data_IF_670152822437
#
_entry.id   IF_670152822437
#
_cell.length_a   1.000
_cell.length_b   1.000
_cell.length_c   1.000
_cell.angle_alpha   90.00
_cell.angle_beta   90.00
_cell.angle_gamma   90.00
#
_symmetry.space_group_name_H-M   'P 1'
#
loop_
_entity.id
_entity.type
_entity.pdbx_description
1 polymer ?
#
# COMPACT_ATOMS: atom_id res chain seq x y z
N UNK A 1 -72.08 -21.64 -38.11
CA UNK A 1 -71.25 -22.25 -36.85
C UNK A 1 -69.75 -21.41 -36.88
N UNK A 2 -69.76 -20.63 -37.00
CA UNK A 2 -68.56 -19.56 -36.83
C UNK A 2 -67.39 -19.14 -35.57
N UNK A 3 -66.45 -20.30 -35.67
CA UNK A 3 -65.83 -19.96 -34.38
C UNK A 3 -64.47 -18.77 -34.51
N UNK A 4 -64.95 -17.74 -33.30
CA UNK A 4 -63.98 -16.70 -33.15
C UNK A 4 -63.51 -16.46 -31.99
N UNK A 5 -62.06 -16.96 -32.82
CA UNK A 5 -60.87 -16.83 -31.88
C UNK A 5 -60.00 -15.99 -31.67
N UNK A 6 -60.50 -15.47 -29.98
CA UNK A 6 -60.03 -14.47 -29.16
C UNK A 6 -58.67 -14.62 -29.14
N UNK A 7 -57.85 -13.98 -29.55
CA UNK A 7 -56.35 -13.66 -29.25
C UNK A 7 -56.37 -12.28 -27.76
N UNK A 8 -55.38 -12.93 -27.20
CA UNK A 8 -55.30 -12.40 -25.68
C UNK A 8 -54.05 -12.03 -25.81
N UNK A 9 -53.53 -10.92 -26.11
CA UNK A 9 -52.25 -10.19 -25.95
C UNK A 9 -52.17 -10.00 -24.73
N UNK A 10 -50.92 -10.32 -24.08
CA UNK A 10 -49.96 -10.19 -22.64
C UNK A 10 -49.10 -9.17 -22.97
N UNK A 11 -49.55 -8.12 -22.68
CA UNK A 11 -48.03 -6.85 -22.47
C UNK A 11 -47.71 -7.13 -21.31
N UNK A 12 -46.12 -7.84 -21.43
CA UNK A 12 -45.35 -8.00 -20.22
C UNK A 12 -44.94 -6.09 -20.09
N UNK A 13 -45.46 -5.75 -19.36
CA UNK A 13 -44.50 -4.37 -18.89
C UNK A 13 -43.30 -4.60 -18.31
N UNK A 14 -42.33 -4.28 -18.35
CA UNK A 14 -41.18 -4.61 -18.16
C UNK A 14 -41.06 -3.34 -17.45
N UNK A 15 -41.20 -2.86 -16.04
CA UNK A 15 -40.82 -2.28 -15.22
C UNK A 15 -39.14 -1.77 -15.13
N UNK A 16 -38.56 -0.74 -15.99
CA UNK A 16 -36.87 -0.54 -15.75
C UNK A 16 -37.58 0.00 -14.38
N UNK A 17 -36.12 -0.59 -13.60
CA UNK A 17 -35.70 0.35 -12.06
C UNK A 17 -35.17 1.39 -12.34
N UNK A 18 -35.46 2.40 -12.94
CA UNK A 18 -34.52 3.35 -12.90
C UNK A 18 -33.72 3.36 -11.23
N UNK A 19 -32.79 2.82 -10.97
CA UNK A 19 -31.58 3.54 -10.20
C UNK A 19 -31.54 4.42 -9.89
N UNK A 20 -31.85 5.31 -8.59
CA UNK A 20 -31.40 6.36 -8.23
C UNK A 20 -30.15 7.06 -9.02
N UNK A 21 -29.84 7.99 -9.67
CA UNK A 21 -28.69 8.46 -9.94
C UNK A 21 -27.67 8.49 -8.73
N UNK A 22 -25.99 7.60 -8.80
CA UNK A 22 -25.54 8.23 -8.15
C UNK A 22 -25.04 9.53 -7.47
N UNK A 23 -25.43 10.08 -6.17
CA UNK A 23 -24.82 11.43 -5.91
C UNK A 23 -23.47 11.75 -6.29
N UNK A 24 -23.41 12.62 -7.06
CA UNK A 24 -21.98 13.34 -6.89
C UNK A 24 -21.33 13.14 -6.30
N UNK A 25 -19.49 12.62 -5.85
CA UNK A 25 -18.60 12.95 -4.73
C UNK A 25 -19.19 14.60 -4.55
N UNK A 26 -19.09 15.27 -3.41
CA UNK A 26 -18.67 16.12 -2.54
C UNK A 26 -18.30 16.15 -1.59
N UNK A 27 -17.88 17.81 -1.65
CA UNK A 27 -16.64 17.74 -0.54
C UNK A 27 -17.02 18.80 0.20
N UNK A 28 -17.09 17.89 1.78
CA UNK A 28 -17.87 18.59 2.43
C UNK A 28 -17.08 19.46 3.47
N UNK A 29 -15.90 19.31 3.51
CA UNK A 29 -14.52 19.98 4.44
C UNK A 29 -13.76 20.29 3.35
N UNK A 30 -12.56 21.36 3.72
CA UNK A 30 -10.96 21.61 3.14
C UNK A 30 -10.68 22.49 3.94
N UNK A 31 -9.68 21.68 4.64
CA UNK A 31 -9.00 22.38 5.24
C UNK A 31 -6.97 22.43 4.57
N UNK A 32 -6.12 23.84 4.64
CA UNK A 32 -5.38 23.71 4.82
C UNK A 32 -4.23 23.60 5.59
N UNK A 33 -3.27 22.61 5.73
CA UNK A 33 -2.42 22.43 6.99
C UNK A 33 -0.76 23.22 6.67
N UNK A 34 -0.77 23.32 5.22
CA UNK A 34 0.44 23.80 5.30
C UNK A 34 1.65 23.71 4.40
N UNK A 35 2.23 24.25 3.63
CA UNK A 35 2.94 24.37 2.87
C UNK A 35 4.01 23.54 2.55
N UNK A 36 4.33 22.05 1.24
CA UNK A 36 5.31 21.06 1.85
C UNK A 36 6.14 21.36 0.43
N UNK A 37 7.36 20.33 0.05
CA UNK A 37 7.93 21.03 -0.86
C UNK A 37 7.90 19.72 -2.26
N UNK A 38 7.36 20.64 -3.58
CA UNK A 38 6.59 19.70 -4.55
C UNK A 38 7.79 19.38 -5.41
N UNK A 39 9.04 19.12 -4.91
CA UNK A 39 9.68 18.54 -5.77
C UNK A 39 9.57 17.28 -5.67
N UNK A 40 9.29 16.38 -5.00
CA UNK A 40 9.99 15.05 -5.17
C UNK A 40 8.37 14.28 -4.22
N UNK A 41 7.84 13.03 -4.56
CA UNK A 41 6.74 12.91 -4.01
C UNK A 41 7.13 11.18 -2.63
N UNK A 42 6.84 12.13 -1.57
CA UNK A 42 7.36 11.41 -0.17
C UNK A 42 5.79 10.66 0.33
N UNK A 43 5.54 10.07 0.78
CA UNK A 43 4.16 9.62 1.33
C UNK A 43 4.30 10.37 3.05
N UNK A 44 2.52 10.58 2.66
CA UNK A 44 2.51 11.22 4.20
C UNK A 44 1.45 10.24 4.94
N UNK A 45 1.05 10.44 6.07
CA UNK A 45 -0.11 9.47 6.89
C UNK A 45 -1.17 10.49 7.54
N UNK A 46 -2.38 10.24 7.31
CA UNK A 46 -3.26 10.24 7.71
C UNK A 46 -4.00 9.27 8.48
N UNK A 47 -3.98 9.88 9.63
CA UNK A 47 -4.70 8.22 10.78
C UNK A 47 -6.21 9.04 11.25
N UNK A 48 -6.93 8.20 11.34
CA UNK A 48 -8.34 8.83 12.51
C UNK A 48 -8.33 7.80 13.61
N UNK A 49 -8.15 7.93 14.51
CA UNK A 49 -8.40 7.15 16.00
C UNK A 49 -9.39 7.97 17.10
N UNK A 50 -10.12 7.25 17.20
CA UNK A 50 -10.97 7.94 18.20
C UNK A 50 -11.75 9.08 17.81
N UNK A 51 -12.16 10.24 18.46
CA UNK A 51 -12.21 11.66 17.94
C UNK A 51 -11.58 12.25 17.55
N UNK A 52 -10.30 11.62 17.36
CA UNK A 52 -8.98 12.66 16.74
C UNK A 52 -8.40 12.30 15.03
N UNK A 53 -7.74 13.20 14.55
CA UNK A 53 -7.08 13.00 13.32
C UNK A 53 -5.78 13.44 13.60
N UNK A 54 -5.07 12.61 12.86
CA UNK A 54 -3.60 13.19 12.98
C UNK A 54 -2.83 13.24 11.69
N UNK A 55 -2.15 13.88 11.49
CA UNK A 55 -1.49 13.57 10.13
C UNK A 55 -0.11 14.03 10.34
N UNK A 56 0.96 13.37 9.91
CA UNK A 56 2.31 13.66 9.72
C UNK A 56 3.04 13.44 8.26
N UNK A 57 3.36 14.61 7.92
CA UNK A 57 4.49 15.38 6.92
C UNK A 57 5.39 15.54 6.89
N UNK A 58 6.23 15.97 5.71
CA UNK A 58 7.27 16.99 5.45
C UNK A 58 6.58 18.66 5.17
N UNK A 59 7.00 19.38 5.67
CA UNK A 59 6.91 20.74 5.49
C UNK A 59 7.74 21.53 4.21
N UNK A 60 7.48 22.63 3.90
CA UNK A 60 8.07 22.99 3.01
C UNK A 60 9.84 23.44 2.87
N UNK A 61 10.26 23.21 4.09
CA UNK A 61 11.23 22.83 5.10
C UNK A 61 11.92 21.60 5.18
N UNK A 62 11.47 20.72 4.58
CA UNK A 62 11.41 19.24 4.37
C UNK A 62 11.55 18.89 5.53
N UNK A 63 10.76 18.97 6.88
CA UNK A 63 10.90 19.04 8.31
C UNK A 63 9.95 17.87 8.50
N UNK A 64 10.01 17.05 9.47
CA UNK A 64 8.82 16.33 9.92
C UNK A 64 7.93 17.31 10.78
N UNK A 65 6.82 17.35 10.36
CA UNK A 65 5.58 17.53 11.26
C UNK A 65 4.51 16.68 11.78
N UNK A 66 4.31 16.89 12.53
CA UNK A 66 3.09 16.09 13.38
C UNK A 66 2.05 16.62 13.84
N UNK A 67 0.40 17.10 12.83
CA UNK A 67 -0.59 17.94 13.49
C UNK A 67 -1.53 17.01 13.73
N UNK A 68 -2.49 17.37 14.81
CA UNK A 68 -3.75 16.70 15.69
C UNK A 68 -4.71 18.15 15.30
N UNK A 69 -5.96 17.01 15.19
CA UNK A 69 -7.16 18.30 16.01
C UNK A 69 -8.07 17.22 16.09
N UNK A 70 -9.46 17.33 17.20
CA UNK A 70 -10.13 17.04 17.21
C UNK A 70 -11.03 16.80 15.96
N UNK A 71 -12.03 15.69 15.66
CA UNK A 71 -12.84 15.58 14.56
C UNK A 71 -14.27 16.63 14.89
N UNK A 72 -14.37 17.40 15.86
CA UNK A 72 -15.05 18.39 15.66
C UNK A 72 -14.82 20.02 15.82
N UNK A 73 -13.23 20.05 15.40
CA UNK A 73 -12.70 21.07 15.37
C UNK A 73 -11.96 21.13 13.67
N UNK A 74 -11.93 22.46 12.98
CA UNK A 74 -11.28 22.81 12.20
C UNK A 74 -9.45 23.15 12.28
N UNK A 75 -9.45 23.21 13.66
CA UNK A 75 -7.62 23.85 13.78
C UNK A 75 -7.09 22.54 13.91
N UNK A 76 -6.04 22.51 13.76
CA UNK A 76 -4.80 21.83 14.07
C UNK A 76 -3.60 22.59 15.09
N UNK A 77 -3.71 21.68 15.79
CA UNK A 77 -2.13 22.06 16.29
C UNK A 77 -1.02 21.31 15.87
N UNK A 78 -0.10 21.48 16.00
CA UNK A 78 0.69 21.64 14.63
C UNK A 78 2.19 21.28 15.61
N UNK A 79 2.99 20.40 15.45
CA UNK A 79 4.80 20.52 16.01
C UNK A 79 5.58 20.23 14.65
N UNK A 80 6.39 20.67 14.68
CA UNK A 80 7.73 20.49 14.10
C UNK A 80 8.51 19.63 14.82
N UNK A 81 8.87 18.61 14.46
CA UNK A 81 10.12 17.76 15.27
C UNK A 81 11.16 18.23 15.14
N UNK A 82 12.34 18.24 16.62
CA UNK A 82 13.30 18.79 16.18
C UNK A 82 14.42 17.73 15.94
N UNK A 83 15.14 18.26 15.14
CA UNK A 83 16.58 17.82 14.36
C UNK A 83 17.30 17.84 15.66
N UNK A 84 18.44 16.27 15.43
CA UNK A 84 18.94 16.36 16.27
C UNK A 84 20.38 17.26 16.02
N UNK A 85 20.39 18.22 17.57
CA UNK A 85 21.44 18.83 17.31
C UNK A 85 23.06 18.42 17.39
N UNK A 86 24.35 18.59 16.54
CA UNK A 86 25.82 18.27 16.57
C UNK A 86 26.45 17.65 15.91
N UNK A 87 26.08 16.91 14.45
CA UNK A 87 26.86 16.68 13.52
C UNK A 87 25.68 17.14 11.85
N UNK A 88 26.33 17.06 11.11
CA UNK A 88 25.85 16.76 9.85
C UNK A 88 24.95 15.82 9.95
N UNK A 89 23.68 15.50 9.36
CA UNK A 89 22.85 13.87 10.16
C UNK A 89 23.56 13.08 8.70
N UNK A 90 24.52 12.07 9.39
CA UNK A 90 24.53 10.72 8.03
C UNK A 90 23.29 10.59 7.71
N UNK A 91 22.74 10.20 6.54
CA UNK A 91 21.40 10.12 5.95
C UNK A 91 19.79 9.59 6.28
N UNK A 92 19.53 9.85 7.78
CA UNK A 92 18.67 9.18 8.32
C UNK A 92 18.92 9.23 10.15
N UNK A 93 19.08 9.97 10.40
CA UNK A 93 18.29 10.05 12.16
C UNK A 93 17.89 11.43 12.68
N UNK A 94 17.69 12.22 11.55
CA UNK A 94 17.17 13.64 11.44
C UNK A 94 15.75 13.23 10.69
N UNK A 95 14.65 14.59 11.65
CA UNK A 95 13.85 14.91 11.50
C UNK A 95 13.48 15.51 10.45
N UNK A 96 14.65 15.99 9.46
CA UNK A 96 14.72 16.55 7.92
C UNK A 96 15.07 15.27 6.85
N UNK A 97 14.40 15.36 5.96
CA UNK A 97 14.59 15.16 4.40
C UNK A 97 15.54 15.15 3.62
N UNK A 98 16.75 14.44 3.90
CA UNK A 98 18.19 14.68 2.77
C UNK A 98 17.78 14.22 1.42
N UNK A 99 18.71 15.02 0.46
CA UNK A 99 18.20 14.28 -0.93
C UNK A 99 17.32 14.03 -1.38
N UNK A 100 16.65 13.15 -2.41
CA UNK A 100 15.89 12.98 -3.31
C UNK A 100 15.22 12.22 -3.12
N UNK A 101 15.24 10.99 -2.33
CA UNK A 101 14.69 9.94 -2.18
C UNK A 101 13.19 9.57 -1.77
N UNK A 102 12.41 9.23 -2.62
CA UNK A 102 10.67 9.26 -1.74
C UNK A 102 10.66 8.27 -1.37
N UNK A 103 11.91 7.10 -0.84
CA UNK A 103 11.09 6.04 -0.04
C UNK A 103 11.32 6.81 1.77
N UNK A 104 11.68 8.04 1.34
CA UNK A 104 11.82 8.31 3.12
C UNK A 104 10.37 8.82 3.58
N UNK A 105 9.34 7.90 3.67
CA UNK A 105 7.43 8.24 4.03
C UNK A 105 8.04 8.20 5.33
N UNK A 106 6.32 8.28 5.87
CA UNK A 106 5.86 8.66 7.13
C UNK A 106 5.06 7.20 7.53
N UNK A 107 5.31 6.88 8.56
CA UNK A 107 4.07 5.99 9.25
C UNK A 107 3.64 6.56 10.41
N UNK A 108 2.58 6.37 11.27
CA UNK A 108 1.85 6.73 12.15
C UNK A 108 1.19 6.23 13.12
N UNK A 109 1.20 5.89 14.47
CA UNK A 109 0.08 5.04 14.92
C UNK A 109 -0.51 5.89 16.41
N UNK A 110 -1.37 5.36 17.26
CA UNK A 110 -1.86 6.07 18.50
C UNK A 110 -1.95 4.25 19.39
N UNK A 111 -1.35 4.17 20.18
CA UNK A 111 -1.32 2.76 21.32
C UNK A 111 -2.89 2.91 21.96
N UNK A 112 -3.10 1.76 22.55
CA UNK A 112 -4.34 1.55 23.04
C UNK A 112 -4.08 2.60 24.32
N UNK A 113 -3.47 3.33 25.01
CA UNK A 113 -3.16 4.00 26.16
C UNK A 113 -3.10 5.67 25.60
N UNK A 114 -3.24 5.96 24.17
CA UNK A 114 -3.19 7.23 23.25
C UNK A 114 -2.21 7.79 23.24
N UNK A 115 -1.17 6.87 23.32
CA UNK A 115 0.18 7.74 22.98
C UNK A 115 0.67 7.63 21.39
N UNK A 116 1.34 8.78 20.98
CA UNK A 116 1.62 8.78 19.52
C UNK A 116 3.05 8.35 19.05
N UNK A 117 2.69 7.41 18.41
CA UNK A 117 4.31 6.74 17.67
C UNK A 117 4.03 7.05 16.21
N UNK A 118 5.72 7.84 15.73
CA UNK A 118 5.95 8.36 14.41
C UNK A 118 7.22 7.38 14.27
N UNK A 119 6.91 6.67 12.62
CA UNK A 119 8.34 6.42 12.34
C UNK A 119 8.73 6.82 10.65
N UNK A 120 10.00 6.81 9.93
CA UNK A 120 10.19 7.48 8.88
C UNK A 120 11.36 8.08 8.44
N UNK A 121 11.60 8.37 7.48
CA UNK A 121 13.12 8.81 6.62
C UNK A 121 13.87 7.69 6.72
N UNK A 122 13.58 6.80 6.74
CA UNK A 122 14.23 5.64 6.35
C UNK A 122 14.56 5.01 5.34
N UNK A 123 15.95 5.01 4.69
CA UNK A 123 16.07 3.93 3.50
C UNK A 123 17.56 3.20 3.33
N UNK A 124 17.14 2.22 4.01
CA UNK A 124 19.38 1.48 4.38
C UNK A 124 19.54 1.94 5.42
N UNK A 125 18.84 2.89 6.53
CA UNK A 125 19.72 3.72 7.08
C UNK A 125 18.97 3.32 8.70
N UNK A 126 19.76 3.96 9.52
CA UNK A 126 19.63 4.07 11.06
C UNK A 126 17.76 4.31 11.15
N UNK A 127 17.67 3.62 12.27
CA UNK A 127 16.14 4.43 12.99
C UNK A 127 15.67 5.54 13.50
N UNK A 128 15.02 5.76 12.77
CA UNK A 128 13.98 7.16 12.90
C UNK A 128 12.91 6.92 13.39
N UNK A 129 12.64 7.39 15.60
CA UNK A 129 11.56 7.10 15.73
C UNK A 129 10.82 8.18 17.15
N UNK A 130 10.15 8.46 16.85
CA UNK A 130 9.25 9.29 17.74
C UNK A 130 7.93 8.68 18.65
N UNK A 131 8.52 9.45 19.89
CA UNK A 131 7.03 9.03 20.63
C UNK A 131 6.58 10.11 21.47
N UNK A 132 5.10 10.04 22.09
CA UNK A 132 4.89 11.22 22.78
C UNK A 132 5.15 11.05 24.12
N UNK A 133 5.44 11.88 24.88
CA UNK A 133 5.33 11.59 26.21
C UNK A 133 4.20 11.52 27.03
N UNK A 134 3.14 12.48 26.67
CA UNK A 134 1.64 12.59 27.11
C UNK A 134 0.37 11.74 25.85
N UNK A 135 -0.17 11.40 26.67
CA UNK A 135 -1.22 10.66 25.59
C UNK A 135 -1.78 11.72 25.15
N UNK A 136 -1.97 11.54 23.01
CA UNK A 136 -3.25 12.60 22.42
C UNK A 136 -2.42 13.88 22.17
N UNK A 137 -0.99 13.81 22.79
CA UNK A 137 -0.23 15.58 23.10
C UNK A 137 0.71 15.31 22.09
N UNK A 138 0.93 15.86 20.68
CA UNK A 138 1.49 16.12 19.37
C UNK A 138 2.86 17.05 20.10
N UNK A 139 2.51 17.95 20.68
CA UNK A 139 3.66 18.82 21.19
C UNK A 139 4.67 17.90 22.25
N UNK A 140 3.99 16.92 22.95
CA UNK A 140 5.21 15.97 23.61
C UNK A 140 5.92 14.94 23.16
N UNK A 141 6.09 14.87 21.73
CA UNK A 141 6.77 14.11 20.64
C UNK A 141 8.49 13.99 21.31
N UNK A 142 8.57 13.04 20.77
CA UNK A 142 10.89 13.13 21.57
C UNK A 142 11.40 12.22 20.51
N UNK A 143 12.39 11.87 20.46
CA UNK A 143 12.76 10.92 19.50
C UNK A 143 13.85 10.05 20.58
N UNK A 144 13.11 8.90 19.88
CA UNK A 144 13.70 7.69 21.08
C UNK A 144 14.99 6.80 19.99
N UNK A 145 15.99 6.56 20.46
CA UNK A 145 17.32 5.96 19.49
C UNK A 145 16.88 4.97 19.37
N UNK A 146 16.33 4.05 20.48
CA UNK A 146 16.13 2.36 20.06
C UNK A 146 14.72 1.90 20.37
N UNK A 147 14.54 1.32 19.51
CA UNK A 147 13.05 0.13 20.09
C UNK A 147 13.53 -1.20 20.86
N UNK A 148 14.53 -2.11 20.11
CA UNK A 148 15.16 -3.11 20.67
C UNK A 148 16.63 -2.98 20.97
N UNK A 149 17.53 -2.17 20.06
CA UNK A 149 18.61 -2.01 19.91
C UNK A 149 19.52 -2.52 19.00
N UNK A 150 19.09 -3.44 18.55
CA UNK A 150 19.50 -4.99 17.42
C UNK A 150 18.93 -4.41 16.02
N UNK A 151 19.77 -4.87 15.25
CA UNK A 151 19.01 -4.30 13.84
C UNK A 151 18.14 -3.48 13.61
N UNK A 152 18.70 -2.23 14.17
CA UNK A 152 18.11 -0.81 13.47
C UNK A 152 19.04 0.15 12.94
N UNK A 153 20.44 -0.57 12.23
CA UNK A 153 21.19 0.23 11.70
C UNK A 153 20.65 0.37 10.03
N UNK A 154 20.10 -0.38 9.65
CA UNK A 154 19.76 -0.16 8.40
C UNK A 154 18.09 -0.70 7.78
N UNK A 155 17.30 0.54 9.01
CA UNK A 155 15.89 0.24 8.56
C UNK A 155 15.60 0.79 7.45
N UNK A 156 14.20 0.47 6.30
CA UNK A 156 13.77 0.70 5.22
C UNK A 156 12.07 0.20 5.27
N UNK A 157 11.28 0.44 4.68
CA UNK A 157 9.48 0.55 4.77
C UNK A 157 9.14 0.09 6.26
N UNK A 158 9.17 1.01 7.19
CA UNK A 158 8.83 1.52 8.62
C UNK A 158 7.13 1.14 8.19
N UNK A 159 6.29 0.12 8.87
CA UNK A 159 5.05 -0.15 8.82
C UNK A 159 4.70 0.24 10.56
N UNK A 160 3.54 0.64 10.89
CA UNK A 160 2.74 -0.01 12.31
C UNK A 160 1.89 -0.71 11.36
N UNK A 161 0.95 -1.62 12.63
CA UNK A 161 0.26 -3.13 12.13
C UNK A 161 -0.07 -2.93 13.70
N UNK A 162 -1.57 -3.22 13.64
CA UNK A 162 -2.26 -4.12 14.49
C UNK A 162 -2.24 -5.21 14.87
N UNK A 163 -1.91 -6.03 15.77
CA UNK A 163 -1.90 -7.09 15.92
C UNK A 163 -3.41 -7.76 17.06
N UNK A 164 -3.53 -9.00 16.71
CA UNK A 164 -5.04 -9.95 16.99
C UNK A 164 -5.37 -9.70 17.92
N UNK A 165 -4.45 -9.20 19.22
CA UNK A 165 -4.78 -8.82 21.03
C UNK A 165 -5.00 -6.79 20.85
N UNK A 166 -4.94 -6.13 19.68
CA UNK A 166 -5.20 -4.74 19.84
C UNK A 166 -3.58 -4.36 19.96
N UNK A 167 -2.64 -5.36 19.75
CA UNK A 167 -1.40 -4.83 20.37
C UNK A 167 -0.79 -3.87 19.27
N UNK A 168 0.34 -2.89 19.32
CA UNK A 168 1.13 -2.23 18.55
C UNK A 168 2.35 -3.21 17.71
N UNK A 169 1.99 -3.48 16.48
CA UNK A 169 3.44 -3.83 16.12
C UNK A 169 3.62 -3.20 15.27
N UNK A 170 5.66 -3.24 15.07
CA UNK A 170 6.02 -2.67 14.13
C UNK A 170 7.28 -3.16 13.36
N UNK A 171 6.81 -3.10 11.81
CA UNK A 171 7.73 -3.79 11.10
C UNK A 171 8.45 -3.07 10.15
N UNK A 172 9.32 -3.56 9.88
CA UNK A 172 10.96 -2.55 8.98
C UNK A 172 11.67 -4.21 8.45
N UNK A 173 12.09 -3.48 7.34
CA UNK A 173 13.39 -4.15 6.58
C UNK A 173 14.57 -3.90 7.26
N UNK A 174 15.23 -4.81 7.91
CA UNK A 174 16.73 -4.83 8.34
C UNK A 174 17.81 -4.58 6.87
N UNK A 175 18.25 -3.61 6.25
CA UNK A 175 19.02 -4.17 5.18
C UNK A 175 18.78 -3.31 4.20
N UNK A 176 19.46 -3.69 3.10
CA UNK A 176 19.11 -3.16 1.47
C UNK A 176 18.38 -3.91 0.55
N UNK A 177 18.28 -3.40 -0.91
CA UNK A 177 17.74 -4.17 -1.69
C UNK A 177 18.93 -5.33 -2.30
N UNK A 178 18.25 -6.22 -2.11
CA UNK A 178 19.05 -7.79 -2.47
C UNK A 178 19.85 -8.13 -1.57
N UNK A 179 19.86 -7.56 -0.24
CA UNK A 179 20.22 -8.20 1.20
C UNK A 179 19.42 -7.76 2.07
N UNK A 180 18.43 -8.18 2.60
CA UNK A 180 17.66 -7.59 3.57
C UNK A 180 16.85 -8.83 4.37
N UNK A 181 16.21 -8.45 5.78
CA UNK A 181 15.39 -9.31 6.10
C UNK A 181 14.47 -8.80 6.98
N UNK A 182 13.48 -9.45 6.88
CA UNK A 182 11.94 -8.63 7.47
C UNK A 182 11.66 -8.84 9.04
N UNK A 183 11.57 -7.72 9.86
CA UNK A 183 11.94 -7.79 11.36
C UNK A 183 10.33 -7.13 12.03
N UNK A 184 9.92 -7.68 12.94
CA UNK A 184 8.55 -7.29 14.08
C UNK A 184 9.09 -6.98 14.87
N UNK A 185 8.73 -6.06 15.60
CA UNK A 185 8.62 -5.34 17.19
C UNK A 185 7.43 -5.76 17.69
N UNK A 186 7.10 -6.16 18.52
CA UNK A 186 5.90 -5.77 19.66
C UNK A 186 5.70 -4.84 21.14
N UNK A 187 5.43 -3.77 21.10
CA UNK A 187 4.95 -2.40 21.98
C UNK A 187 4.56 -3.42 23.07
N UNK A 188 4.77 -3.68 23.95
CA UNK A 188 4.58 -3.50 25.33
C UNK A 188 4.02 -2.36 26.04
N UNK A 189 2.96 -2.52 26.44
CA UNK A 189 1.99 -1.16 26.77
C UNK A 189 2.39 -0.65 28.55
N UNK A 190 2.47 -1.98 28.91
CA UNK A 190 2.54 -1.85 30.89
C UNK A 190 4.32 -1.33 30.69
N UNK A 191 4.89 -1.99 30.12
CA UNK A 191 6.40 -1.80 30.36
C UNK A 191 6.86 -0.25 29.35
N UNK A 192 5.85 0.20 28.38
CA UNK A 192 6.34 1.44 27.39
C UNK A 192 7.67 0.74 26.77
N UNK A 193 8.02 -0.30 26.44
CA UNK A 193 9.01 -0.95 25.41
C UNK A 193 8.73 -1.63 24.21
N UNK A 194 9.57 -1.39 23.22
CA UNK A 194 9.83 -2.01 22.28
C UNK A 194 10.14 -4.00 22.54
N UNK A 195 9.71 -4.88 22.39
CA UNK A 195 10.51 -6.30 22.21
C UNK A 195 9.88 -7.33 20.54
N UNK A 196 11.36 -8.17 20.49
CA UNK A 196 10.91 -9.07 19.59
C UNK A 196 9.74 -9.64 19.40
N UNK A 197 8.68 -9.10 18.27
CA UNK A 197 7.85 -9.97 18.01
C UNK A 197 8.21 -11.32 17.86
N UNK A 198 9.09 -11.81 17.56
CA UNK A 198 9.73 -13.18 16.19
C UNK A 198 11.16 -13.10 17.13
N UNK A 199 11.63 -14.38 17.52
CA UNK A 199 12.84 -14.72 18.08
C UNK A 199 13.93 -14.64 17.21
N UNK A 200 13.63 -14.92 15.45
CA UNK A 200 14.44 -14.65 14.52
C UNK A 200 13.34 -13.93 13.38
N UNK A 201 14.39 -13.42 12.70
CA UNK A 201 13.35 -12.30 11.18
C UNK A 201 12.37 -13.16 10.86
N UNK A 202 11.01 -12.59 10.16
CA UNK A 202 9.64 -13.60 9.38
C UNK A 202 10.73 -14.01 8.36
N UNK A 203 11.13 -13.42 7.29
CA UNK A 203 12.22 -13.97 6.50
C UNK A 203 13.30 -13.57 6.19
N UNK A 204 14.76 -14.49 5.82
CA UNK A 204 15.54 -14.15 5.87
C UNK A 204 16.57 -14.93 4.44
N UNK A 205 16.90 -13.29 3.51
CA UNK A 205 18.15 -14.02 2.58
C UNK A 205 18.88 -14.10 2.59
N UNK A 206 19.47 -14.86 3.36
CA UNK A 206 20.55 -15.11 3.72
C UNK A 206 22.24 -14.14 2.69
N UNK A 207 21.99 -13.19 3.09
CA UNK A 207 22.54 -12.10 2.24
C UNK A 207 22.75 -12.02 0.95
N UNK A 208 21.83 -13.03 0.30
CA UNK A 208 21.83 -12.99 -0.84
C UNK A 208 20.60 -12.39 -1.74
N UNK A 209 19.35 -12.22 -0.80
CA UNK A 209 18.27 -11.74 -1.45
C UNK A 209 17.49 -11.14 -0.37
N UNK A 210 16.30 -10.51 -0.57
CA UNK A 210 15.56 -10.15 0.25
C UNK A 210 13.96 -10.07 -0.16
N UNK A 211 13.31 -10.60 0.67
CA UNK A 211 11.66 -10.36 0.37
C UNK A 211 11.24 -9.48 0.47
N UNK A 212 9.91 -8.93 -1.05
CA UNK A 212 9.45 -7.85 -0.49
C UNK A 212 8.03 -7.81 -0.66
N UNK A 213 7.81 -7.16 0.55
CA UNK A 213 6.11 -8.07 1.24
C UNK A 213 4.66 -7.15 0.65
N UNK A 214 3.80 -7.87 0.90
CA UNK A 214 2.74 -6.97 0.73
C UNK A 214 1.68 -7.88 2.11
N UNK A 215 0.99 -6.96 3.05
CA UNK A 215 0.89 -7.19 4.06
C UNK A 215 1.90 -7.35 4.89
N UNK A 216 1.88 -8.41 6.26
CA UNK A 216 0.55 -8.94 6.46
C UNK A 216 -0.48 -8.13 6.65
N UNK A 217 -1.41 -8.56 5.90
CA UNK A 217 -3.15 -8.00 6.41
C UNK A 217 -4.40 -8.70 6.85
N UNK A 218 -5.11 -8.46 7.52
CA UNK A 218 -6.01 -9.73 8.57
C UNK A 218 -7.31 -9.62 7.09
N UNK A 219 -7.75 -10.71 6.68
CA UNK A 219 -8.63 -11.23 5.89
C UNK A 219 -9.95 -11.54 6.37
N UNK A 220 -10.90 -11.12 5.83
CA UNK A 220 -12.31 -11.83 6.41
C UNK A 220 -12.62 -13.22 6.76
N UNK A 221 -11.69 -14.01 6.82
CA UNK A 221 -11.44 -15.05 7.10
C UNK A 221 -11.05 -15.26 8.20
N UNK A 222 -10.35 -14.34 8.83
CA UNK A 222 -10.16 -14.11 9.90
C UNK A 222 -7.62 -14.25 9.71
N UNK A 223 -7.30 -14.66 9.09
CA UNK A 223 -6.17 -14.96 8.61
C UNK A 223 -5.35 -13.80 8.39
N UNK A 224 -3.97 -13.27 8.81
CA UNK A 224 -3.03 -12.37 8.00
C UNK A 224 -2.45 -13.43 6.91
N UNK A 225 -2.75 -12.78 5.91
CA UNK A 225 -2.31 -13.12 4.93
C UNK A 225 -1.04 -12.15 4.32
N UNK A 226 0.16 -13.02 3.86
CA UNK A 226 1.41 -12.09 3.46
C UNK A 226 1.88 -12.62 2.43
N UNK A 227 1.83 -12.11 1.17
CA UNK A 227 2.39 -11.90 -0.03
C UNK A 227 3.83 -11.59 -0.31
N UNK A 228 4.54 -12.36 -1.07
CA UNK A 228 6.14 -11.77 -1.25
C UNK A 228 6.52 -12.57 -2.41
N UNK A 229 7.11 -11.23 -3.35
CA UNK A 229 8.58 -11.57 -4.35
C UNK A 229 9.99 -11.87 -3.85
N UNK A 230 11.17 -12.49 -3.84
CA UNK A 230 12.21 -12.78 -3.70
C UNK A 230 13.06 -11.36 -5.11
N UNK A 231 14.02 -10.59 -4.62
CA UNK A 231 14.90 -9.98 -5.02
C UNK A 231 16.35 -9.87 -4.59
N UNK A 232 16.98 -10.16 -6.14
CA UNK A 232 18.41 -10.72 -5.62
C UNK A 232 19.33 -9.71 -5.74
N UNK A 233 19.21 -8.50 -6.34
CA UNK A 233 20.22 -7.23 -6.17
C UNK A 233 18.96 -6.01 -6.46
N UNK A 234 19.70 -5.15 -6.55
CA UNK A 234 18.95 -3.73 -6.83
C UNK A 234 18.22 -3.31 -8.18
N UNK A 235 18.62 -4.55 -9.26
CA UNK A 235 17.81 -4.36 -10.37
C UNK A 235 16.63 -5.02 -10.37
N UNK A 236 15.53 -4.67 -11.14
CA UNK A 236 14.61 -5.01 -10.91
C UNK A 236 14.05 -6.19 -11.78
N UNK A 237 14.53 -6.73 -12.47
CA UNK A 237 14.98 -8.31 -13.28
C UNK A 237 14.92 -9.06 -12.32
N UNK A 238 15.57 -8.94 -10.89
CA UNK A 238 15.78 -9.72 -10.39
C UNK A 238 14.87 -10.48 -9.27
N UNK A 239 13.73 -9.62 -9.40
CA UNK A 239 12.53 -10.56 -9.00
C UNK A 239 12.24 -11.27 -9.47
N UNK A 240 11.80 -12.61 -8.59
CA UNK A 240 11.43 -14.12 -8.45
C UNK A 240 10.78 -14.32 -7.71
N UNK A 241 10.08 -15.49 -8.04
CA UNK A 241 9.12 -16.53 -7.05
C UNK A 241 8.12 -15.57 -6.22
N UNK A 242 6.97 -15.69 -6.80
CA UNK A 242 5.94 -15.39 -5.95
C UNK A 242 5.27 -16.59 -4.82
N UNK A 243 5.79 -16.01 -3.48
CA UNK A 243 5.44 -16.61 -1.88
C UNK A 243 4.16 -16.47 -1.42
N UNK A 244 3.77 -17.14 -0.78
CA UNK A 244 2.19 -16.96 0.17
C UNK A 244 2.72 -17.80 1.37
N UNK A 245 2.39 -17.16 2.51
CA UNK A 245 2.19 -17.76 4.15
C UNK A 245 1.44 -16.66 4.32
N UNK A 246 0.18 -17.33 5.69
CA UNK A 246 -0.63 -16.84 6.44
C UNK A 246 -0.29 -17.17 7.71
N UNK A 247 -0.97 -16.38 8.96
CA UNK A 247 -0.94 -16.48 10.13
C UNK A 247 -2.12 -16.00 11.17
N UNK A 248 -2.51 -16.37 12.23
CA UNK A 248 -3.59 -16.58 12.62
C UNK A 248 -2.85 -15.33 14.38
N UNK A 249 -1.70 -15.14 14.25
CA UNK A 249 -1.17 -14.36 15.59
C UNK A 249 -0.03 -13.26 15.09
N UNK A 250 0.65 -13.53 13.82
CA UNK A 250 1.38 -12.72 13.35
C UNK A 250 3.21 -13.57 14.14
N UNK A 251 2.72 -14.48 14.75
CA UNK A 251 3.66 -15.71 15.54
C UNK A 251 3.92 -17.01 14.88
N UNK A 252 2.91 -17.65 14.65
CA UNK A 252 2.74 -18.85 13.84
C UNK A 252 2.46 -19.09 12.57
N UNK A 253 3.10 -18.95 11.71
CA UNK A 253 3.16 -19.22 10.27
C UNK A 253 2.83 -20.18 9.52
N UNK A 254 1.60 -20.11 8.81
CA UNK A 254 1.54 -21.46 7.91
C UNK A 254 1.75 -21.87 5.95
N UNK A 255 1.80 -22.31 5.69
CA UNK A 255 1.96 -22.48 4.40
C UNK A 255 0.30 -22.32 3.53
N UNK A 256 0.31 -22.33 2.68
CA UNK A 256 -1.57 -22.76 1.70
C UNK A 256 -2.17 -23.49 2.58
N UNK A 257 -1.21 -25.10 2.60
CA UNK A 257 -2.10 -26.12 2.87
C UNK A 257 -1.97 -26.02 4.36
N UNK A 258 -1.88 -25.50 5.27
CA UNK A 258 -1.77 -25.51 6.99
C UNK A 258 -0.82 -26.02 6.93
N UNK A 259 0.46 -26.32 6.79
CA UNK A 259 1.50 -27.10 7.75
C UNK A 259 2.63 -25.84 8.21
N UNK A 260 2.90 -26.08 9.50
CA UNK A 260 3.35 -24.74 10.24
C UNK A 260 4.81 -24.20 9.22
N UNK A 261 5.70 -23.43 9.09
CA UNK A 261 6.48 -22.95 8.60
C UNK A 261 7.56 -22.88 9.72
N UNK A 262 8.79 -23.58 9.60
CA UNK A 262 10.14 -23.23 10.86
C UNK A 262 10.74 -21.46 10.21
N UNK A 263 10.80 -20.89 10.98
CA UNK A 263 11.17 -19.29 10.95
C UNK A 263 12.64 -19.09 11.35
N UNK A 264 13.56 -18.40 10.63
CA UNK A 264 13.16 -17.61 9.11
C UNK A 264 12.78 -18.49 8.07
N UNK A 265 11.70 -17.66 7.45
CA UNK A 265 11.32 -18.37 5.99
C UNK A 265 12.04 -17.92 5.12
N UNK A 266 12.95 -18.88 4.48
CA UNK A 266 14.12 -18.52 3.28
C UNK A 266 13.32 -18.99 2.00
N UNK A 267 14.00 -18.66 0.96
CA UNK A 267 13.55 -19.27 -0.48
C UNK A 267 13.39 -20.81 -0.36
N UNK A 268 13.86 -21.08 0.25
CA UNK A 268 14.18 -22.77 0.37
C UNK A 268 13.00 -23.49 1.56
N UNK A 269 12.12 -22.64 1.80
CA UNK A 269 10.84 -23.64 2.57
C UNK A 269 10.18 -23.51 2.05
N UNK A 270 9.45 -24.78 2.16
CA UNK A 270 8.59 -25.86 1.30
C UNK A 270 7.46 -25.32 1.50
N UNK A 271 6.76 -25.03 0.39
CA UNK A 271 4.97 -24.93 0.22
C UNK A 271 4.60 -23.26 0.54
N UNK A 272 5.62 -22.21 0.18
CA UNK A 272 5.62 -20.97 0.20
C UNK A 272 5.27 -20.40 -1.12
N UNK A 273 6.05 -21.31 -2.24
CA UNK A 273 5.76 -20.64 -3.87
C UNK A 273 4.71 -20.89 -4.40
N UNK A 274 3.51 -19.93 -4.91
CA UNK A 274 2.97 -19.63 -5.27
C UNK A 274 2.91 -20.32 -7.15
N UNK A 275 4.25 -19.80 -7.15
CA UNK A 275 4.17 -19.59 -8.51
C UNK A 275 6.24 -19.50 -8.84
N UNK A 276 6.45 -20.22 -9.24
CA UNK A 276 7.87 -20.17 -9.23
C UNK A 276 8.46 -20.03 -10.35
N UNK A 277 8.48 -18.32 -10.70
CA UNK A 277 8.95 -17.18 -11.79
C UNK A 277 10.42 -16.99 -11.70
N UNK A 278 11.31 -17.10 -12.81
CA UNK A 278 12.60 -16.87 -12.96
C UNK A 278 12.64 -15.63 -12.65
N UNK A 279 14.11 -15.40 -12.94
CA UNK A 279 14.81 -14.19 -13.17
C UNK A 279 14.58 -13.92 -14.71
N UNK A 280 14.45 -12.42 -14.21
CA UNK A 280 13.91 -11.80 -16.21
C UNK A 280 12.19 -12.58 -16.25
N UNK A 281 11.56 -12.79 -15.57
CA UNK A 281 10.05 -13.59 -15.97
C UNK A 281 8.71 -13.00 -15.45
N UNK A 282 9.11 -11.33 -15.47
CA UNK A 282 8.25 -10.01 -15.60
C UNK A 282 7.71 -9.55 -14.59
N UNK A 283 8.00 -11.02 -13.11
CA UNK A 283 7.78 -9.65 -12.43
C UNK A 283 8.27 -9.18 -11.35
N UNK A 284 7.67 -8.22 -10.50
CA UNK A 284 8.53 -7.24 -10.20
C UNK A 284 7.87 -6.97 -8.58
N UNK A 285 8.93 -6.42 -7.44
CA UNK A 285 8.29 -5.60 -6.42
C UNK A 285 6.66 -4.75 -6.37
N UNK A 286 5.99 -5.23 -5.79
CA UNK A 286 5.03 -4.63 -5.97
C UNK A 286 3.75 -4.55 -6.92
N UNK A 287 4.21 -5.80 -7.83
CA UNK A 287 2.97 -5.44 -8.31
C UNK A 287 2.54 -6.91 -8.13
N UNK A 288 2.64 -7.97 -7.16
CA UNK A 288 1.55 -8.55 -6.45
C UNK A 288 0.59 -8.10 -5.38
N UNK A 289 -0.55 -8.25 -5.49
CA UNK A 289 -1.56 -8.11 -4.81
C UNK A 289 -2.67 -9.03 -4.35
N UNK A 290 -3.50 -9.09 -2.75
CA UNK A 290 -4.36 -9.90 -2.85
C UNK A 290 -5.75 -9.34 -2.85
N UNK A 291 -7.00 -9.75 -3.28
CA UNK A 291 -8.03 -9.51 -2.48
C UNK A 291 -8.94 -11.08 -2.22
N UNK A 292 -10.30 -10.83 -1.61
CA UNK A 292 -11.30 -12.19 -1.60
C UNK A 292 -12.26 -12.34 -2.59
N UNK A 293 -12.70 -13.52 -2.75
CA UNK A 293 -13.68 -14.05 -3.56
C UNK A 293 -14.81 -13.85 -2.57
N UNK A 294 -16.04 -14.14 -3.13
CA UNK A 294 -17.40 -14.08 -2.48
C UNK A 294 -17.55 -15.11 -1.22
N UNK A 295 -16.69 -15.66 -1.21
CA UNK A 295 -16.64 -17.19 -0.14
C UNK A 295 -15.10 -16.85 0.74
N UNK A 296 -14.96 -15.70 0.83
CA UNK A 296 -13.87 -15.03 1.44
C UNK A 296 -12.09 -15.72 1.28
N UNK A 297 -12.33 -16.57 0.42
CA UNK A 297 -11.17 -17.30 -0.02
C UNK A 297 -10.37 -16.17 -0.65
N UNK A 298 -8.65 -16.23 -0.37
CA UNK A 298 -7.66 -15.26 -0.99
C UNK A 298 -7.27 -15.51 -2.45
N UNK A 299 -7.49 -14.71 -2.95
CA UNK A 299 -7.23 -14.36 -4.59
C UNK A 299 -5.91 -13.46 -5.19
N UNK A 300 -5.02 -14.09 -5.26
CA UNK A 300 -3.77 -13.47 -5.35
C UNK A 300 -3.71 -12.84 -7.26
N UNK A 301 -3.38 -11.58 -7.50
CA UNK A 301 -2.80 -11.05 -8.37
C UNK A 301 -1.37 -10.70 -8.96
N UNK A 302 -0.95 -10.85 -9.73
CA UNK A 302 0.45 -10.30 -10.34
C UNK A 302 0.47 -10.61 -12.00
N UNK A 303 1.64 -10.05 -12.33
CA UNK A 303 1.99 -9.97 -13.95
C UNK A 303 3.64 -11.06 -13.99
N UNK A 304 3.59 -11.47 -14.91
CA UNK A 304 4.81 -12.03 -15.39
C UNK A 304 4.63 -12.28 -17.30
N UNK A 305 5.71 -12.95 -17.65
CA UNK A 305 5.50 -13.55 -18.82
C UNK A 305 4.92 -14.39 -19.24
N UNK A 306 4.08 -14.75 -20.58
CA UNK A 306 3.68 -16.15 -20.92
C UNK A 306 4.52 -16.85 -21.67
N UNK A 307 4.44 -17.76 -21.93
CA UNK A 307 5.12 -18.50 -22.92
C UNK A 307 5.62 -18.06 -24.30
N UNK A 308 4.98 -17.20 -25.42
CA UNK A 308 5.15 -16.33 -25.95
C UNK A 308 5.86 -15.18 -25.56
N UNK A 309 6.17 -14.91 -24.53
CA UNK A 309 7.10 -13.37 -24.37
C UNK A 309 5.97 -12.21 -23.76
N UNK A 310 5.27 -12.19 -23.87
CA UNK A 310 3.99 -11.15 -23.64
C UNK A 310 3.79 -11.08 -22.24
N UNK A 311 3.52 -9.83 -21.65
CA UNK A 311 3.51 -9.42 -19.80
C UNK A 311 1.81 -9.69 -19.83
N UNK A 312 1.28 -10.62 -18.99
CA UNK A 312 0.37 -11.09 -18.86
C UNK A 312 -0.37 -10.50 -17.35
N UNK A 313 -1.51 -10.66 -17.33
CA UNK A 313 -2.02 -10.45 -15.56
C UNK A 313 -2.41 -12.15 -15.54
N UNK A 314 -1.97 -12.21 -14.43
CA UNK A 314 -2.56 -13.41 -13.68
C UNK A 314 -3.53 -13.44 -12.45
N UNK A 315 -4.20 -14.50 -12.03
CA UNK A 315 -4.94 -14.55 -10.79
C UNK A 315 -4.25 -16.23 -10.61
N UNK A 316 -4.41 -16.12 -8.97
CA UNK A 316 -4.01 -17.85 -8.18
C UNK A 316 -5.38 -17.91 -7.18
N UNK A 317 -5.71 -19.05 -7.20
CA UNK A 317 -6.07 -19.12 -5.96
C UNK A 317 -5.67 -20.25 -5.67
N UNK A 318 -6.14 -20.86 -4.50
CA UNK A 318 -5.30 -22.20 -3.42
C UNK A 318 -6.73 -22.93 -3.30
N UNK A 319 -7.30 -24.36 -3.98
CA UNK A 319 -8.44 -24.99 -3.73
C UNK A 319 -7.34 -26.46 -4.22
N UNK A 320 -8.33 -27.23 -3.53
CA UNK A 320 -8.10 -28.92 -4.11
C UNK A 320 -6.46 -29.21 -3.63
N UNK A 321 -5.80 -28.19 -2.75
CA UNK A 321 -4.54 -28.53 -2.22
C UNK A 321 -3.26 -28.35 -3.06
N UNK A 322 -3.65 -27.49 -3.74
CA UNK A 322 -2.84 -26.97 -4.94
C UNK A 322 -3.26 -25.07 -5.32
N UNK A 323 -1.89 -24.74 -5.79
CA UNK A 323 -2.33 -23.07 -6.07
C UNK A 323 -3.55 -23.61 -7.99
N UNK A 324 -4.47 -23.20 -8.08
CA UNK A 324 -5.45 -22.69 -9.62
C UNK A 324 -4.43 -21.39 -10.00
N UNK A 325 -3.73 -21.44 -11.41
CA UNK A 325 -3.04 -20.12 -11.76
C UNK A 325 -3.89 -19.74 -13.07
N UNK A 326 -4.14 -19.16 -12.93
CA UNK A 326 -4.83 -18.31 -14.79
C UNK A 326 -4.40 -17.12 -15.45
N UNK A 327 -4.00 -17.21 -16.23
CA UNK A 327 -4.07 -15.64 -17.28
C UNK A 327 -5.73 -15.28 -17.27
N UNK A 328 -5.67 -13.92 -16.79
CA UNK A 328 -6.56 -13.20 -16.67
C UNK A 328 -6.82 -12.07 -17.68
N UNK A 329 -5.46 -12.25 -18.75
CA UNK A 329 -5.42 -10.89 -19.80
C UNK A 329 -4.67 -11.76 -21.05
N UNK A 330 -4.97 -11.05 -21.97
CA UNK A 330 -4.48 -11.37 -23.55
C UNK A 330 -3.84 -9.99 -23.77
N UNK A 331 -2.73 -9.62 -23.03
CA UNK A 331 -2.04 -8.43 -23.96
C UNK A 331 -0.94 -8.96 -24.86
N UNK A 332 -0.91 -8.17 -25.89
CA UNK A 332 0.44 -8.36 -26.64
C UNK A 332 1.40 -7.35 -26.24
N UNK A 333 2.79 -8.05 -26.89
CA UNK A 333 3.98 -7.48 -26.20
C UNK A 333 4.52 -7.48 -24.69
N UNK A 334 5.87 -7.47 -24.58
CA UNK A 334 6.70 -7.98 -23.41
C UNK A 334 6.97 -6.23 -22.80
N UNK A 335 6.69 -6.38 -21.72
CA UNK A 335 7.41 -5.06 -20.69
C UNK A 335 8.70 -5.42 -20.39
N UNK A 336 9.30 -4.29 -20.22
CA UNK A 336 11.44 -5.19 -20.13
C UNK A 336 11.01 -4.27 -18.45
N UNK A 337 10.97 -4.72 -17.54
CA UNK A 337 11.44 -4.68 -16.24
C UNK A 337 13.31 -4.69 -15.75
N UNK A 338 13.66 -3.52 -15.67
CA UNK A 338 15.01 -3.67 -15.57
C UNK A 338 15.82 -2.68 -15.13
N UNK A 339 17.25 -2.52 -14.39
CA UNK A 339 17.53 -1.66 -13.56
C UNK A 339 17.15 -1.28 -12.22
N UNK A 340 17.52 -0.24 -11.50
CA UNK A 340 17.04 0.21 -9.85
C UNK A 340 18.28 0.62 -9.40
N UNK A 341 17.93 1.05 -8.17
CA UNK A 341 18.76 2.20 -7.36
C UNK A 341 18.95 2.92 -7.92
N UNK A 342 20.18 3.71 -7.65
CA UNK A 342 20.40 5.26 -7.97
C UNK A 342 20.44 5.32 -10.04
N UNK A 343 20.28 3.85 -10.68
CA UNK A 343 21.34 3.93 -11.76
C UNK A 343 19.60 3.36 -13.08
N UNK A 344 19.69 3.77 -14.12
CA UNK A 344 18.67 3.93 -15.00
C UNK A 344 17.29 2.35 -14.50
N UNK A 345 16.30 2.80 -14.40
CA UNK A 345 15.42 1.94 -14.54
C UNK A 345 14.02 2.16 -14.89
N UNK A 346 13.32 0.52 -15.33
CA UNK A 346 11.72 0.52 -16.22
C UNK A 346 11.37 -0.29 -15.03
N UNK A 347 10.27 0.78 -14.16
CA UNK A 347 9.78 0.24 -13.36
C UNK A 347 8.15 0.13 -14.07
N UNK A 348 7.25 -0.87 -12.66
CA UNK A 348 5.92 -1.10 -13.57
C UNK A 348 4.88 0.30 -13.17
N UNK A 349 5.56 1.47 -13.33
CA UNK A 349 4.68 2.58 -13.32
C UNK A 349 3.50 2.07 -14.66
N UNK A 350 4.04 1.78 -15.53
CA UNK A 350 3.37 1.45 -17.08
C UNK A 350 2.09 0.11 -17.06
N UNK A 351 2.74 -0.66 -15.93
CA UNK A 351 1.54 -1.70 -15.42
C UNK A 351 1.28 -2.16 -14.22
N UNK A 352 0.10 -1.81 -13.73
CA UNK A 352 -0.62 -1.85 -12.60
C UNK A 352 -1.54 -2.56 -12.46
N UNK A 353 -1.50 -3.66 -11.48
CA UNK A 353 -3.11 -3.97 -11.18
C UNK A 353 -3.64 -4.16 -9.37
N UNK A 354 -4.61 -3.50 -9.52
CA UNK A 354 -5.25 -3.42 -8.11
C UNK A 354 -5.37 -4.68 -7.31
N UNK A 355 -5.79 -5.23 -6.37
CA UNK A 355 -6.56 -6.30 -5.87
C UNK A 355 -7.57 -6.51 -6.39
N UNK A 356 -8.41 -7.91 -6.31
CA UNK A 356 -9.44 -8.59 -6.37
C UNK A 356 -10.64 -7.90 -5.93
N UNK A 357 -11.47 -7.92 -6.15
CA UNK A 357 -12.95 -7.93 -5.51
C UNK A 357 -14.01 -8.74 -6.29
N UNK A 358 -15.40 -8.79 -5.48
CA UNK A 358 -16.21 -9.84 -6.35
C UNK A 358 -16.89 -9.20 -6.56
N UNK A 359 -17.43 -9.12 -8.46
CA UNK A 359 -17.70 -7.84 -9.27
C UNK A 359 -19.10 -8.40 -9.91
N UNK A 360 -20.44 -8.29 -9.50
CA UNK A 360 -21.57 -8.88 -9.40
C UNK A 360 -21.57 -10.50 -9.27
N UNK A 361 -22.81 -11.38 -10.13
CA UNK A 361 -22.78 -12.96 -9.68
C UNK A 361 -21.83 -13.82 -10.16
N UNK A 362 -21.15 -14.46 -9.05
CA UNK A 362 -20.14 -15.25 -10.03
C UNK A 362 -19.21 -14.70 -10.55
N UNK A 363 -18.83 -13.22 -10.71
CA UNK A 363 -17.41 -12.58 -11.08
C UNK A 363 -16.83 -11.84 -10.31
N UNK A 364 -15.71 -11.92 -10.67
CA UNK A 364 -14.62 -11.31 -9.64
C UNK A 364 -13.91 -9.74 -10.89
N UNK A 365 -13.27 -9.31 -10.40
CA UNK A 365 -12.49 -8.06 -10.62
C UNK A 365 -11.69 -7.52 -10.06
N UNK A 366 -10.71 -6.83 -11.07
CA UNK A 366 -9.87 -5.89 -10.51
C UNK A 366 -9.26 -4.56 -11.67
N UNK A 367 -8.76 -3.52 -10.77
CA UNK A 367 -8.34 -2.09 -12.01
C UNK A 367 -6.86 -2.77 -12.23
N UNK A 368 -6.67 -2.12 -13.46
CA UNK A 368 -5.72 -2.38 -14.34
C UNK A 368 -5.21 -1.19 -14.86
N UNK A 369 -4.13 -0.35 -15.14
CA UNK A 369 -3.44 0.19 -16.05
C UNK A 369 -2.15 -0.77 -16.65
N UNK A 370 -2.59 -0.73 -18.11
CA UNK A 370 -1.47 -0.96 -18.78
C UNK A 370 -0.93 -0.17 -20.09
N UNK A 371 0.56 -0.31 -20.32
CA UNK A 371 0.58 0.80 -21.01
C UNK A 371 0.31 0.98 -22.77
N UNK A 372 -0.41 0.01 -23.40
CA UNK A 372 -0.76 0.20 -24.61
C UNK A 372 -2.96 -0.09 -24.34
N UNK A 373 -2.70 -1.18 -23.46
CA UNK A 373 -4.59 -0.92 -23.23
C UNK A 373 -5.02 0.22 -22.55
N UNK A 374 -4.37 0.97 -21.99
CA UNK A 374 -5.37 1.48 -21.19
C UNK A 374 -5.41 1.35 -19.65
N UNK A 375 -6.72 1.71 -19.31
CA UNK A 375 -7.48 1.65 -18.08
C UNK A 375 -8.67 1.06 -17.87
N UNK A 376 -8.87 0.26 -17.11
CA UNK A 376 -9.66 -0.48 -17.12
C UNK A 376 -9.96 -1.78 -15.37
N UNK A 377 -11.21 -2.49 -15.71
CA UNK A 377 -11.50 -3.69 -15.17
C UNK A 377 -10.68 -4.82 -16.01
N UNK A 378 -10.32 -5.82 -15.43
CA UNK A 378 -10.43 -7.49 -15.83
C UNK A 378 -11.16 -8.02 -15.07
N UNK A 379 -12.36 -8.43 -15.96
CA UNK A 379 -13.65 -9.11 -15.31
C UNK A 379 -13.09 -10.80 -15.74
N UNK A 380 -13.71 -11.46 -14.59
CA UNK A 380 -13.14 -12.71 -14.87
C UNK A 380 -13.72 -13.72 -13.79
N UNK A 381 -14.29 -15.04 -14.54
CA UNK A 381 -15.53 -15.86 -13.88
C UNK A 381 -14.72 -16.12 -12.23
N UNK A 382 -15.48 -16.09 -11.38
CA UNK A 382 -14.80 -16.27 -9.85
C UNK A 382 -15.11 -18.04 -9.71
N UNK A 383 -15.61 -18.97 -10.08
CA UNK A 383 -15.63 -20.25 -10.34
C UNK A 383 -14.26 -21.19 -10.76
N UNK A 384 -13.80 -20.46 -12.18
CA UNK A 384 -12.78 -21.17 -13.18
C UNK A 384 -11.50 -19.80 -13.19
N UNK A 385 -11.92 -19.13 -13.02
CA UNK A 385 -10.39 -17.94 -12.85
C UNK A 385 -10.63 -17.32 -14.54
N UNK A 386 -11.52 -17.99 -15.10
CA UNK A 386 -10.99 -17.87 -16.80
C UNK A 386 -11.53 -16.48 -17.25
N UNK A 387 -10.77 -15.50 -18.04
CA UNK A 387 -11.13 -14.25 -18.95
C UNK A 387 -12.44 -13.64 -19.08
N UNK A 388 -13.57 -13.01 -18.90
CA UNK A 388 -14.75 -12.81 -19.30
C UNK A 388 -14.38 -11.33 -20.41
N UNK A 389 -13.55 -10.91 -19.90
CA UNK A 389 -13.47 -9.63 -20.65
C UNK A 389 -12.74 -8.46 -20.17
N UNK A 390 -12.65 -7.13 -20.57
CA UNK A 390 -12.49 -5.88 -19.65
C UNK A 390 -14.17 -4.88 -19.60
N UNK A 391 -13.91 -4.28 -18.58
CA UNK A 391 -14.94 -2.94 -18.72
C UNK A 391 -14.14 -1.95 -18.46
N UNK A 392 -14.87 -0.63 -18.89
CA UNK A 392 -14.62 0.80 -18.24
C UNK A 392 -14.00 1.24 -16.84
N UNK A 393 -13.11 1.61 -16.59
CA UNK A 393 -12.61 1.69 -15.01
C UNK A 393 -14.19 2.71 -14.90
N UNK A 394 -14.35 1.88 -13.10
CA UNK A 394 -16.04 2.93 -12.34
C UNK A 394 -15.63 3.81 -12.46
N UNK A 395 -16.65 4.89 -11.97
CA UNK A 395 -16.33 6.44 -11.77
C UNK A 395 -15.51 6.51 -10.51
N UNK A 396 -14.97 7.60 -10.77
CA UNK A 396 -14.26 8.15 -9.15
C UNK A 396 -15.60 8.57 -8.19
N UNK A 397 -14.87 7.63 -7.07
CA UNK A 397 -15.17 8.42 -6.02
C UNK A 397 -15.29 9.55 -5.20
N UNK A 398 -13.98 10.26 -6.57
CA UNK A 398 -13.67 11.74 -5.41
C UNK A 398 -14.37 12.68 -6.81
N UNK A 399 -14.45 13.94 -6.06
CA UNK A 399 -14.93 15.42 -6.87
C UNK A 399 -13.50 14.90 -7.94
N UNK A 400 -13.73 15.63 -9.42
CA UNK A 400 -13.42 15.99 -10.68
C UNK A 400 -11.84 17.18 -10.00
N UNK A 401 -12.62 18.11 -9.39
CA UNK A 401 -11.15 19.64 -8.87
C UNK A 401 -10.11 18.51 -7.74
N UNK A 402 -10.02 17.08 -7.39
CA UNK A 402 -9.31 16.56 -6.87
C UNK A 402 -8.35 15.84 -7.32
N UNK A 403 -8.82 15.04 -8.52
CA UNK A 403 -7.93 14.58 -9.49
C UNK A 403 -7.01 14.98 -10.27
N UNK A 404 -6.58 16.53 -10.59
CA UNK A 404 -5.60 16.88 -11.14
C UNK A 404 -5.58 17.64 -10.81
N UNK A 405 -3.56 18.24 -10.84
CA UNK A 405 -3.12 19.22 -10.79
C UNK A 405 -3.65 20.84 -10.77
N UNK A 406 -3.70 21.65 -9.11
CA UNK A 406 -4.21 22.67 -8.98
C UNK A 406 -3.19 23.92 -9.78
N UNK A 407 -2.25 23.57 -9.61
CA UNK A 407 -0.46 24.63 -9.91
C UNK A 407 -0.38 24.33 -11.45
N UNK A 408 -0.01 25.04 -11.90
CA UNK A 408 0.60 25.35 -13.28
C UNK A 408 1.89 24.63 -13.38
N UNK A 409 2.13 23.86 -12.73
CA UNK A 409 3.76 23.69 -13.56
C UNK A 409 4.18 21.86 -14.47
N UNK A 410 4.62 21.96 -15.26
CA UNK A 410 4.51 20.71 -15.92
C UNK A 410 5.14 19.60 -15.24
N UNK A 411 4.64 18.13 -15.05
CA UNK A 411 4.84 17.15 -14.54
C UNK A 411 4.29 17.01 -13.12
N UNK A 412 3.74 17.92 -12.58
CA UNK A 412 3.16 17.90 -11.68
C UNK A 412 1.95 16.87 -11.60
N UNK A 413 2.37 16.24 -10.35
CA UNK A 413 1.12 14.73 -9.90
C UNK A 413 0.45 14.71 -8.76
N UNK A 414 -0.74 14.54 -8.38
CA UNK A 414 -1.38 14.97 -7.52
C UNK A 414 -1.08 13.66 -6.59
N UNK A 415 -0.71 13.66 -5.47
CA UNK A 415 -0.71 12.26 -4.38
C UNK A 415 -1.57 12.54 -3.24
N UNK A 416 -2.23 11.41 -2.63
CA UNK A 416 -2.68 11.60 -1.18
C UNK A 416 -3.14 10.29 -0.42
N UNK A 417 -3.10 10.28 0.48
CA UNK A 417 -3.60 8.80 1.46
C UNK A 417 -4.81 9.43 1.93
N UNK A 418 -5.54 8.29 2.23
CA UNK A 418 -7.05 8.18 2.95
C UNK A 418 -6.63 7.52 4.79
N UNK A 419 -7.91 7.95 5.41
CA UNK A 419 -8.00 7.29 6.05
C UNK A 419 -8.73 5.63 6.76
N UNK A 420 -8.50 5.21 7.57
CA UNK A 420 -9.17 3.91 7.48
C UNK A 420 -10.85 4.24 6.92
N UNK A 421 -11.51 5.12 7.16
CA UNK A 421 -12.57 5.46 7.06
C UNK A 421 -13.34 5.64 5.35
N UNK A 422 -12.28 6.04 4.90
CA UNK A 422 -11.85 6.68 3.25
C UNK A 422 -13.17 7.96 3.30
N UNK A 423 -13.58 8.71 4.10
CA UNK A 423 -13.84 10.10 4.41
C UNK A 423 -13.10 11.09 4.37
N UNK A 424 -11.95 10.86 4.69
CA UNK A 424 -10.87 11.90 4.95
C UNK A 424 -9.85 11.76 3.94
N UNK A 425 -9.73 12.36 2.95
CA UNK A 425 -8.55 12.53 2.17
C UNK A 425 -7.17 13.37 2.02
N UNK A 426 -5.85 13.43 2.47
CA UNK A 426 -4.66 14.45 2.72
C UNK A 426 -4.52 14.54 1.01
N UNK A 427 -4.45 15.51 0.43
CA UNK A 427 -3.66 15.89 -0.85
C UNK A 427 -2.98 16.69 -0.65
N UNK A 428 -1.94 16.36 -1.61
CA UNK A 428 -1.01 17.35 -2.30
C UNK A 428 -0.76 16.95 -3.31
N UNK A 429 0.32 17.71 -3.98
CA UNK A 429 1.02 17.85 -5.50
C UNK A 429 2.40 18.11 -5.56
N UNK A 430 3.20 16.91 -6.15
CA UNK A 430 4.90 17.01 -6.09
C UNK A 430 5.26 16.73 -7.88
N UNK A 431 6.02 16.77 -7.94
CA UNK A 431 6.63 16.18 -9.59
C UNK A 431 6.73 14.29 -9.26
N UNK A 432 7.18 14.11 -9.73
CA UNK A 432 7.10 12.27 -10.18
C UNK A 432 8.25 11.70 -9.22
N UNK A 433 8.93 10.53 -8.95
CA UNK A 433 10.05 9.83 -8.82
C UNK A 433 11.15 10.58 -9.72
N UNK A 434 12.53 10.53 -9.11
CA UNK A 434 13.63 10.92 -9.98
C UNK A 434 14.20 9.81 -9.69
N UNK A 435 14.05 8.79 -9.47
CA UNK A 435 15.32 7.98 -8.91
C UNK A 435 16.03 8.04 -8.10
N UNK A 436 15.69 8.57 -6.64
CA UNK A 436 16.32 9.19 -5.58
C UNK A 436 17.47 10.27 -6.01
N UNK A 437 17.54 10.68 -7.31
CA UNK A 437 18.26 12.40 -7.78
C UNK A 437 18.27 13.71 -7.79
N UNK A 438 18.87 14.58 -7.53
CA UNK A 438 18.52 15.56 -7.46
C UNK A 438 18.33 15.72 -9.63
N UNK A 439 16.94 16.67 -9.32
CA UNK A 439 16.23 17.31 -11.03
C UNK A 439 17.37 18.63 -11.41
N UNK A 440 17.73 18.45 -12.41
CA UNK A 440 17.84 19.64 -13.35
C UNK A 440 17.37 20.75 -13.43
N UNK A 441 17.11 21.70 -13.86
CA UNK A 441 16.36 22.71 -14.24
C UNK A 441 15.03 23.45 -13.32
N UNK A 442 13.97 24.29 -13.63
CA UNK A 442 13.20 24.74 -12.84
C UNK A 442 12.48 23.98 -11.96
N UNK A 443 12.29 24.04 -10.26
CA UNK A 443 11.27 23.36 -9.82
C UNK A 443 10.00 24.42 -9.38
N UNK A 444 9.11 22.88 -9.08
CA UNK A 444 7.68 24.03 -8.54
C UNK A 444 7.75 24.82 -6.96
N UNK A 445 6.63 25.62 -7.47
CA UNK A 445 6.70 26.35 -5.57
C UNK A 445 6.39 25.15 -4.72
N UNK A 446 6.31 25.80 -3.63
CA UNK A 446 5.70 24.80 -2.40
C UNK A 446 4.37 24.52 -2.43
N UNK A 447 3.91 23.94 -2.46
CA UNK A 447 2.31 23.35 -2.64
C UNK A 447 1.61 23.17 -1.27
N UNK A 448 0.12 23.03 -0.99
CA UNK A 448 -0.61 23.02 -0.12
C UNK A 448 -0.44 21.78 -0.11
N UNK A 449 -0.71 21.38 1.46
CA UNK A 449 -1.39 20.08 1.89
C UNK A 449 -2.58 20.21 2.28
N UNK A 450 -3.35 19.59 2.09
CA UNK A 450 -4.80 19.71 2.07
C UNK A 450 -5.56 18.59 2.17
N UNK A 451 -6.22 18.89 3.70
CA UNK A 451 -7.27 17.66 4.21
C UNK A 451 -8.72 17.97 3.65
N UNK A 452 -9.01 16.96 2.99
CA UNK A 452 -10.88 17.01 2.48
C UNK A 452 -11.30 15.87 3.34
N UNK A 453 -12.85 16.49 3.73
CA UNK A 453 -13.80 15.56 3.90
C UNK A 453 -14.32 15.55 2.77
N UNK A 454 -15.27 13.93 2.32
CA UNK A 454 -15.27 13.69 0.94
C UNK A 454 -16.37 12.95 1.63
N UNK A 455 -18.35 13.36 0.90
CA UNK A 455 -19.19 12.56 1.40
C UNK A 455 -19.05 11.24 0.76
N UNK A 456 -19.58 10.04 1.08
CA UNK A 456 -19.84 8.75 1.13
C UNK A 456 -20.83 8.82 0.57
N UNK A 457 -21.13 7.97 -0.75
CA UNK A 457 -22.13 7.34 -1.62
C UNK A 457 -23.04 6.68 -0.29
N UNK A 458 -24.08 6.46 -0.50
CA UNK A 458 -25.41 6.38 0.60
C UNK A 458 -25.40 6.92 1.88
N UNK A 459 -24.29 8.42 2.07
CA UNK A 459 -24.93 9.20 3.13
C UNK A 459 -25.72 9.80 2.70
N UNK A 460 -26.91 10.36 4.06
CA UNK A 460 -28.25 11.00 3.44
C UNK A 460 -27.25 12.57 4.39
N UNK A 461 -28.10 13.43 3.86
CA UNK A 461 -27.66 14.88 4.55
C UNK A 461 -27.77 14.92 6.08
#
# INVERSE_FOLDING_TARGET
MTNRLRLILLTVCLLLVAGKPMSEPEILEKIVLGKIWSAVPVRFCLLTHGDRQYVAYFNANRRMVVAMRSLTETNFTQTVLPSRSGKPPTRSTSSTVQGWDSHNYLTLAVDSAGYIHLAGNMHASPLTYFRSRKPGDVTSLEQVDAMVGTNEARCTYPKFLTGPAGELIFHYRDGGSGNGNEIFNVYDLAARRWRRLLDTPLTDGRGKRNAYLNGPRLGPDGWYHLLWVWRESPAAETCNNLSYARSRDLRHWENAVGEALELPITLESKGVIIDPIPVNGGIINGCHQFGFDSQNRVVVTYHKHDAAGNTQAYAARFEDGAWRIRAISKWEGRHIFQGGGSGPATFGTSLVLGAVTPHGPGQLALAFRHWKAGRGLLVFDEKTLEPLGTEPPPPSRYPPALLKPTANFPGLQVNWCEDATGRYVLRWETLGPNRDRPREGPLPENGDLVLYRIKMTGETK
#
